data_IF_007737644867
#
_entry.id   IF_007737644867
#
_cell.length_a   1.000
_cell.length_b   1.000
_cell.length_c   1.000
_cell.angle_alpha   90.00
_cell.angle_beta   90.00
_cell.angle_gamma   90.00
#
_symmetry.space_group_name_H-M   'P 1'
#
loop_
_entity.id
_entity.type
_entity.pdbx_description
1 polymer ?
#
# COMPACT_ATOMS: atom_id res chain seq x y z
N UNK A 1 22.80 58.27 10.64
CA UNK A 1 21.67 57.66 10.54
C UNK A 1 21.70 56.46 11.93
N UNK A 2 20.62 56.21 12.71
CA UNK A 2 20.73 54.87 13.66
C UNK A 2 20.56 53.40 12.76
N UNK A 3 20.95 52.20 13.33
CA UNK A 3 20.55 51.18 12.69
C UNK A 3 19.17 50.72 13.07
N UNK A 4 18.40 49.99 12.53
CA UNK A 4 17.14 49.60 12.52
C UNK A 4 17.14 48.70 13.13
N UNK A 5 15.88 49.36 13.93
CA UNK A 5 15.40 48.10 15.45
C UNK A 5 15.33 46.30 14.51
N UNK A 6 15.24 45.58 15.75
CA UNK A 6 15.32 44.10 14.85
C UNK A 6 13.53 43.94 15.03
N UNK A 7 12.87 42.95 14.49
CA UNK A 7 12.00 42.54 14.51
C UNK A 7 11.79 41.60 16.11
N UNK A 8 10.19 41.29 16.09
CA UNK A 8 9.71 40.87 17.48
C UNK A 8 9.82 39.63 16.92
N UNK A 9 10.45 38.57 17.51
CA UNK A 9 10.41 36.90 17.38
C UNK A 9 9.67 36.86 18.47
N UNK A 10 8.66 36.69 18.04
CA UNK A 10 7.38 35.63 18.21
C UNK A 10 6.86 34.55 17.66
N UNK A 11 6.98 33.24 18.13
CA UNK A 11 7.47 31.92 17.64
C UNK A 11 5.85 31.38 18.45
N UNK A 12 4.58 31.45 17.56
CA UNK A 12 3.70 30.48 18.07
C UNK A 12 3.64 29.21 18.65
N UNK A 13 3.63 29.20 20.06
CA UNK A 13 3.27 27.71 20.79
C UNK A 13 2.70 26.70 20.06
N UNK A 14 2.88 26.22 19.49
CA UNK A 14 2.04 24.72 18.62
C UNK A 14 1.30 24.12 19.65
N UNK A 15 -0.10 23.94 19.32
CA UNK A 15 -0.83 23.34 20.27
C UNK A 15 -0.59 22.09 20.51
N UNK A 16 -0.69 21.56 21.97
CA UNK A 16 -0.08 19.91 22.46
C UNK A 16 -1.32 19.07 22.12
N UNK A 17 -0.78 18.63 20.91
CA UNK A 17 -1.57 17.50 20.48
C UNK A 17 -1.33 16.08 21.14
N UNK A 18 -2.30 15.57 22.00
CA UNK A 18 -1.83 14.24 22.10
C UNK A 18 -1.34 13.59 20.99
N UNK A 19 -0.32 13.18 20.83
CA UNK A 19 -0.31 12.33 19.16
C UNK A 19 -1.52 10.94 19.52
N UNK A 20 -2.13 10.65 18.82
CA UNK A 20 -2.70 9.73 18.23
C UNK A 20 -1.87 8.67 18.34
N UNK A 21 -2.39 7.00 18.65
CA UNK A 21 -1.69 6.22 19.20
C UNK A 21 -0.65 5.84 17.74
N UNK A 22 0.87 5.85 17.43
CA UNK A 22 1.43 5.16 16.62
C UNK A 22 1.07 3.83 15.73
N UNK A 23 0.41 3.42 14.65
CA UNK A 23 0.17 2.34 13.88
C UNK A 23 1.40 1.64 14.32
N UNK A 24 0.68 0.34 14.69
CA UNK A 24 1.41 -0.93 14.92
C UNK A 24 1.37 -0.92 13.51
N UNK A 25 3.12 -0.69 13.25
CA UNK A 25 3.65 -1.31 11.93
C UNK A 25 4.06 -3.02 12.65
N UNK A 26 4.37 -3.90 11.19
CA UNK A 26 4.98 -4.98 10.99
C UNK A 26 6.19 -4.83 11.61
N UNK A 27 7.24 -5.11 12.05
CA UNK A 27 8.97 -4.76 12.64
C UNK A 27 9.90 -4.88 11.20
N UNK A 28 9.08 -5.79 10.04
CA UNK A 28 9.80 -6.08 8.91
C UNK A 28 10.03 -7.60 9.05
N UNK A 29 10.02 -7.68 10.29
CA UNK A 29 10.15 -9.56 10.94
C UNK A 29 8.66 -9.86 10.50
N UNK A 30 8.21 -11.01 9.79
CA UNK A 30 7.07 -11.58 10.10
C UNK A 30 7.06 -12.07 11.86
N UNK A 31 5.65 -11.59 12.04
CA UNK A 31 5.18 -12.14 13.25
C UNK A 31 4.57 -13.11 13.27
N UNK A 32 4.23 -13.27 14.18
CA UNK A 32 2.84 -14.34 14.12
C UNK A 32 1.20 -13.62 13.54
N UNK A 33 1.05 -12.50 14.13
CA UNK A 33 -0.11 -11.60 13.72
C UNK A 33 -0.28 -11.49 12.30
N UNK A 34 0.53 -11.29 11.12
CA UNK A 34 0.38 -11.83 9.98
C UNK A 34 0.97 -12.97 8.85
N UNK A 35 1.48 -14.10 9.43
CA UNK A 35 1.51 -15.38 9.16
C UNK A 35 0.92 -15.74 7.76
N UNK A 36 -0.42 -15.20 7.60
CA UNK A 36 -1.40 -15.71 6.49
C UNK A 36 -0.90 -14.56 5.78
N UNK A 37 -0.51 -13.33 5.56
CA UNK A 37 -0.45 -11.93 4.73
C UNK A 37 1.39 -12.28 3.85
N UNK A 38 1.36 -12.47 2.84
CA UNK A 38 2.15 -12.24 1.86
C UNK A 38 2.13 -10.73 1.63
N UNK A 39 3.11 -9.74 2.42
CA UNK A 39 3.36 -8.56 2.27
C UNK A 39 5.17 -8.63 1.52
N UNK A 40 5.40 -7.75 0.48
CA UNK A 40 6.10 -7.29 -0.37
C UNK A 40 6.72 -6.21 0.20
N UNK A 41 8.03 -5.96 0.59
CA UNK A 41 8.92 -4.87 0.37
C UNK A 41 9.48 -4.07 -0.40
N UNK A 42 8.69 -3.11 -1.26
CA UNK A 42 9.57 -2.74 -2.06
C UNK A 42 10.91 -2.29 -2.46
N UNK A 43 11.66 -3.22 -3.45
CA UNK A 43 13.04 -2.71 -3.70
C UNK A 43 13.37 -2.81 -5.17
N UNK A 44 12.09 -2.67 -5.93
CA UNK A 44 12.14 -2.23 -7.32
C UNK A 44 11.36 -0.54 -7.12
N UNK A 45 12.29 0.13 -8.01
CA UNK A 45 11.74 1.68 -8.38
C UNK A 45 10.85 1.68 -9.44
N UNK A 46 9.83 2.37 -9.05
CA UNK A 46 8.29 3.10 -9.74
C UNK A 46 7.26 1.43 -9.76
N UNK A 47 8.02 0.52 -9.10
CA UNK A 47 6.80 -0.55 -9.12
C UNK A 47 5.58 -0.73 -8.29
N UNK A 48 5.20 0.21 -7.38
CA UNK A 48 4.71 0.06 -6.63
C UNK A 48 2.89 -0.05 -7.05
N UNK A 49 2.55 0.40 -8.31
CA UNK A 49 1.36 -0.16 -8.89
C UNK A 49 1.42 -1.52 -9.04
N UNK A 50 2.19 -2.30 -9.78
CA UNK A 50 2.59 -3.82 -9.63
C UNK A 50 2.37 -4.43 -8.78
N UNK A 51 3.25 -4.21 -7.25
CA UNK A 51 3.19 -5.24 -5.84
C UNK A 51 2.15 -4.32 -5.37
N UNK A 52 1.31 -3.56 -5.28
CA UNK A 52 -0.01 -3.52 -4.97
C UNK A 52 -1.05 -4.25 -5.89
N UNK A 53 -0.98 -4.31 -6.88
CA UNK A 53 -1.63 -5.30 -7.68
C UNK A 53 -1.36 -6.46 -6.95
N UNK A 54 -0.15 -7.24 -7.00
CA UNK A 54 0.00 -8.56 -6.55
C UNK A 54 0.00 -8.29 -5.01
N UNK A 55 -0.06 -7.54 -4.26
CA UNK A 55 -0.19 -7.90 -2.97
C UNK A 55 -2.31 -8.09 -2.71
N UNK A 56 -3.17 -7.29 -3.48
CA UNK A 56 -4.35 -7.48 -4.06
C UNK A 56 -4.43 -9.33 -4.51
N UNK A 57 -4.01 -9.25 -6.03
CA UNK A 57 -4.45 -10.63 -6.19
C UNK A 57 -4.16 -12.03 -5.14
N UNK A 58 -2.77 -11.87 -4.37
CA UNK A 58 -2.43 -13.27 -3.93
C UNK A 58 -2.68 -13.38 -2.33
N UNK A 59 -3.71 -12.13 -1.48
CA UNK A 59 -3.91 -12.04 -0.20
C UNK A 59 -5.55 -12.31 0.34
N UNK A 60 -6.50 -11.74 -0.96
CA UNK A 60 -7.48 -12.09 -0.57
C UNK A 60 -8.10 -12.99 -1.02
N UNK A 61 -9.74 -12.70 -1.70
CA UNK A 61 -10.38 -13.69 -2.54
C UNK A 61 -10.23 -13.86 -4.02
N UNK A 62 -9.49 -12.94 -4.39
CA UNK A 62 -8.75 -13.11 -5.95
C UNK A 62 -8.09 -14.38 -5.98
N UNK A 63 -7.34 -15.07 -4.73
CA UNK A 63 -6.37 -15.70 -5.28
C UNK A 63 -6.60 -17.23 -5.57
N UNK A 64 -8.46 -17.07 -5.47
CA UNK A 64 -9.05 -18.21 -5.70
C UNK A 64 -9.41 -18.38 -7.42
N UNK A 65 -9.13 -17.20 -8.11
CA UNK A 65 -9.23 -17.01 -9.68
C UNK A 65 -7.76 -17.39 -10.28
N UNK A 66 -6.51 -17.32 -9.56
CA UNK A 66 -5.02 -17.12 -10.21
C UNK A 66 -4.94 -18.84 -10.95
N UNK A 67 -5.27 -18.69 -11.60
CA UNK A 67 -5.13 -20.12 -12.74
C UNK A 67 -3.51 -20.89 -12.25
N UNK A 68 -3.43 -21.82 -12.15
CA UNK A 68 -2.06 -22.52 -12.04
C UNK A 68 -1.04 -22.69 -13.12
N UNK A 69 0.04 -22.37 -12.72
CA UNK A 69 0.97 -21.85 -13.05
C UNK A 69 1.49 -21.16 -14.02
N UNK A 70 0.58 -20.00 -13.64
CA UNK A 70 0.93 -18.73 -13.90
C UNK A 70 2.09 -17.60 -13.06
N UNK A 71 2.44 -16.95 -13.85
CA UNK A 71 3.12 -15.87 -12.93
C UNK A 71 2.59 -15.77 -11.61
N UNK A 72 1.63 -15.24 -11.33
CA UNK A 72 0.97 -14.72 -10.27
C UNK A 72 1.11 -16.20 -8.93
N UNK A 73 0.70 -17.20 -9.62
CA UNK A 73 0.93 -18.78 -8.84
C UNK A 73 2.20 -19.30 -9.04
N UNK A 74 3.43 -18.97 -9.40
CA UNK A 74 4.52 -19.14 -9.10
C UNK A 74 5.09 -18.16 -8.08
N UNK A 75 4.54 -16.98 -8.55
CA UNK A 75 5.42 -16.08 -6.94
C UNK A 75 4.55 -16.44 -5.95
N UNK A 76 3.56 -16.76 -5.40
CA UNK A 76 2.91 -16.63 -4.58
C UNK A 76 3.47 -18.10 -3.65
N UNK A 77 3.58 -18.96 -4.48
CA UNK A 77 4.20 -20.53 -4.15
C UNK A 77 5.66 -19.90 -3.46
N UNK A 78 6.61 -19.87 -4.28
CA UNK A 78 7.77 -19.27 -4.02
C UNK A 78 7.82 -18.43 -2.72
N UNK A 79 7.06 -17.30 -2.41
CA UNK A 79 6.72 -16.43 -1.42
C UNK A 79 6.54 -17.36 -0.40
N UNK A 80 5.74 -18.05 -0.14
CA UNK A 80 5.32 -18.67 1.13
C UNK A 80 6.58 -19.29 1.78
N UNK A 81 7.61 -19.86 1.77
CA UNK A 81 8.53 -20.15 2.64
C UNK A 81 9.49 -19.38 2.79
N UNK A 82 9.51 -17.92 2.38
CA UNK A 82 10.60 -16.96 2.36
C UNK A 82 10.07 -15.94 3.49
N UNK A 83 11.26 -15.58 4.42
CA UNK A 83 11.30 -14.05 5.09
C UNK A 83 10.86 -12.84 4.08
N UNK A 84 10.35 -11.71 4.80
CA UNK A 84 10.45 -10.63 4.07
C UNK A 84 11.56 -10.10 3.62
N UNK A 85 12.85 -10.29 3.71
CA UNK A 85 13.79 -9.34 3.00
C UNK A 85 14.25 -10.87 1.38
N UNK A 86 14.25 -11.84 2.23
CA UNK A 86 14.69 -13.06 1.37
C UNK A 86 13.36 -12.61 -0.43
N UNK A 87 12.37 -12.68 0.42
CA UNK A 87 10.46 -12.45 -0.83
C UNK A 87 11.18 -11.24 -1.54
N UNK A 88 11.38 -10.19 -0.72
CA UNK A 88 11.34 -8.92 -1.24
C UNK A 88 12.53 -9.07 -2.49
N UNK A 89 13.82 -10.05 -1.85
CA UNK A 89 15.11 -10.58 -3.45
C UNK A 89 14.62 -10.92 -4.49
N UNK A 90 13.65 -12.01 -3.43
CA UNK A 90 13.22 -13.20 -4.79
C UNK A 90 12.58 -12.32 -6.13
N UNK A 91 11.31 -11.56 -5.29
CA UNK A 91 10.59 -10.87 -6.32
C UNK A 91 11.41 -10.08 -7.18
N UNK A 92 12.45 -9.05 -7.03
CA UNK A 92 13.38 -8.57 -7.67
C UNK A 92 14.12 -9.13 -8.30
N UNK A 93 14.20 -10.60 -8.41
CA UNK A 93 15.46 -11.64 -9.28
C UNK A 93 14.45 -12.05 -10.35
N UNK A 94 12.71 -11.82 -9.94
CA UNK A 94 12.07 -12.72 -11.06
C UNK A 94 12.15 -11.66 -12.07
N UNK A 95 12.37 -12.04 -13.69
CA UNK A 95 12.39 -11.72 -14.65
C UNK A 95 10.71 -11.73 -15.14
N UNK A 96 9.79 -12.80 -14.97
CA UNK A 96 8.29 -12.72 -15.97
C UNK A 96 8.03 -11.71 -15.19
N UNK A 97 8.13 -11.13 -13.73
CA UNK A 97 7.67 -10.07 -12.99
C UNK A 97 8.11 -8.64 -13.66
N UNK A 98 9.42 -8.57 -14.01
CA UNK A 98 9.86 -7.63 -14.45
C UNK A 98 9.43 -7.15 -15.95
N UNK A 99 9.11 -8.36 -16.64
CA UNK A 99 8.87 -8.06 -18.31
C UNK A 99 7.29 -7.85 -17.94
N UNK A 100 6.72 -8.37 -17.22
CA UNK A 100 5.03 -8.27 -16.98
C UNK A 100 4.99 -6.24 -16.72
N UNK A 101 5.78 -5.86 -15.79
CA UNK A 101 6.04 -4.26 -14.90
C UNK A 101 6.38 -3.86 -15.98
N UNK A 102 7.39 -4.01 -16.63
CA UNK A 102 8.16 -3.01 -18.33
C UNK A 102 6.82 -3.07 -18.88
N UNK A 103 6.14 -4.05 -19.78
CA UNK A 103 5.37 -4.33 -20.13
C UNK A 103 3.41 -2.94 -20.23
N UNK A 104 3.57 -2.74 -19.14
CA UNK A 104 2.50 -2.13 -18.48
C UNK A 104 2.70 -0.61 -18.16
N UNK A 105 3.76 -0.24 -17.90
CA UNK A 105 4.66 0.86 -17.98
C UNK A 105 4.66 1.70 -19.36
N UNK A 106 4.63 1.01 -20.24
CA UNK A 106 5.01 1.08 -21.54
C UNK A 106 3.42 1.75 -22.30
N UNK A 107 2.12 1.70 -21.24
CA UNK A 107 0.70 1.35 -21.73
C UNK A 107 0.31 2.68 -20.99
N UNK A 108 0.70 2.99 -20.62
CA UNK A 108 0.46 4.36 -19.47
C UNK A 108 -0.13 5.56 -20.68
N UNK A 109 -1.21 6.08 -20.92
CA UNK A 109 -1.11 7.28 -21.33
C UNK A 109 -0.95 8.48 -21.14
N UNK A 110 0.03 8.76 -20.33
CA UNK A 110 0.53 9.94 -19.61
C UNK A 110 2.60 9.06 -19.45
N UNK A 111 3.34 9.86 -20.15
CA UNK A 111 5.19 9.70 -19.95
C UNK A 111 5.41 9.05 -18.97
N UNK A 112 6.13 8.45 -18.60
CA UNK A 112 6.69 7.94 -17.24
C UNK A 112 7.29 9.04 -17.12
N UNK A 113 7.15 9.60 -15.37
CA UNK A 113 7.85 10.41 -14.59
C UNK A 113 9.27 9.72 -15.10
N UNK A 114 10.43 10.53 -15.14
CA UNK A 114 12.15 10.14 -14.55
C UNK A 114 11.82 10.00 -13.01
N UNK A 115 12.57 9.13 -12.74
CA UNK A 115 12.65 8.50 -11.27
C UNK A 115 12.83 9.27 -10.66
N UNK A 116 13.77 10.76 -10.90
CA UNK A 116 13.66 11.85 -9.61
C UNK A 116 12.33 12.70 -9.73
N UNK A 117 11.37 12.67 -10.04
CA UNK A 117 10.40 13.73 -10.22
C UNK A 117 9.27 12.27 -10.11
N UNK A 118 9.16 11.61 -10.14
CA UNK A 118 8.30 10.53 -9.48
C UNK A 118 8.03 10.30 -7.60
N UNK A 119 9.68 10.87 -7.25
CA UNK A 119 9.53 10.96 -5.87
C UNK A 119 9.35 12.19 -5.43
N UNK A 120 9.16 13.12 -6.12
CA UNK A 120 8.48 14.51 -5.38
C UNK A 120 7.33 14.93 -5.95
N UNK A 121 6.27 13.69 -6.46
CA UNK A 121 5.05 13.47 -6.80
C UNK A 121 4.19 12.95 -5.38
N UNK A 122 4.84 12.43 -4.53
CA UNK A 122 3.97 11.41 -3.20
C UNK A 122 3.06 10.77 -3.56
N UNK A 123 2.79 10.62 -4.79
CA UNK A 123 2.36 9.31 -5.03
C UNK A 123 1.98 7.96 -4.86
N UNK A 124 1.67 7.58 -4.08
CA UNK A 124 1.89 6.06 -3.88
C UNK A 124 0.57 4.94 -3.90
N UNK A 125 0.91 3.60 -4.56
CA UNK A 125 -0.09 2.71 -4.26
C UNK A 125 -0.24 2.12 -2.99
N UNK A 126 -1.26 1.93 -2.72
CA UNK A 126 -2.09 1.08 -1.49
C UNK A 126 -3.02 0.01 -1.65
N UNK A 127 -2.73 -1.05 -1.25
CA UNK A 127 -3.33 -2.20 -0.98
C UNK A 127 -4.16 -2.30 -0.02
N UNK A 128 -5.71 -2.42 -0.14
CA UNK A 128 -6.18 -2.89 0.89
C UNK A 128 -7.09 -4.21 0.68
N UNK A 129 -6.82 -5.14 2.14
CA UNK A 129 -6.72 -6.73 1.57
C UNK A 129 -7.70 -7.18 2.52
N UNK A 130 -9.14 -7.79 2.83
CA UNK A 130 -9.53 -8.86 3.38
C UNK A 130 -8.80 -10.09 3.01
N UNK A 131 -8.41 -10.75 4.11
CA UNK A 131 -7.75 -11.70 4.57
C UNK A 131 -9.09 -13.14 4.84
N UNK A 132 -8.98 -14.43 4.92
CA UNK A 132 -9.80 -15.73 5.24
C UNK A 132 -10.42 -15.22 6.71
N UNK A 133 -9.27 -14.88 7.68
CA UNK A 133 -9.61 -14.64 8.88
C UNK A 133 -10.84 -13.31 9.54
N UNK A 134 -11.10 -12.68 8.14
CA UNK A 134 -11.78 -11.58 8.39
C UNK A 134 -10.93 -9.95 8.50
N UNK A 135 -9.87 -10.18 8.93
CA UNK A 135 -8.76 -9.25 9.06
C UNK A 135 -8.81 -8.38 7.78
N UNK A 136 -9.07 -6.83 8.01
CA UNK A 136 -8.83 -6.05 6.94
C UNK A 136 -7.12 -5.77 7.30
N UNK A 137 -6.40 -5.56 5.97
CA UNK A 137 -4.87 -5.22 5.92
C UNK A 137 -4.78 -4.19 4.68
N UNK A 138 -4.18 -3.17 5.60
CA UNK A 138 -2.97 -1.85 4.18
C UNK A 138 -1.87 -2.60 4.11
N UNK A 139 -1.36 -2.79 2.65
CA UNK A 139 -0.29 -3.69 2.12
C UNK A 139 0.61 -2.43 1.39
N UNK A 140 1.12 -1.99 1.81
CA UNK A 140 2.08 -0.64 1.40
C UNK A 140 3.78 -0.82 1.07
N UNK A 141 4.15 -1.08 -0.01
CA UNK A 141 5.78 -2.39 0.28
C UNK A 141 6.34 -0.94 0.50
N UNK A 142 6.54 0.36 0.53
CA UNK A 142 7.55 1.35 1.39
C UNK A 142 7.72 1.05 2.73
N UNK A 143 6.57 0.88 3.60
CA UNK A 143 6.56 0.59 4.85
C UNK A 143 7.45 -0.47 5.48
N UNK A 144 7.54 -0.43 6.60
CA UNK A 144 8.52 -1.42 7.31
C UNK A 144 7.46 -2.70 7.16
N UNK A 145 6.24 -2.64 7.61
CA UNK A 145 5.71 -3.69 6.86
C UNK A 145 4.15 -3.81 7.15
N UNK A 146 2.86 -5.04 6.90
CA UNK A 146 1.62 -4.79 6.41
C UNK A 146 0.64 -4.11 8.10
N UNK A 147 0.02 -3.45 7.72
CA UNK A 147 -0.87 -2.72 8.49
C UNK A 147 -2.13 -3.01 8.83
N UNK A 148 -2.59 -3.50 9.90
CA UNK A 148 -3.77 -4.24 10.21
C UNK A 148 -4.86 -3.00 10.64
N UNK A 149 -5.64 -3.05 10.02
CA UNK A 149 -6.64 -2.28 10.01
C UNK A 149 -7.95 -2.12 10.81
N UNK A 150 -8.39 -3.66 11.06
CA UNK A 150 -9.55 -3.97 11.68
C UNK A 150 -9.92 -4.89 11.05
N UNK A 151 -10.67 -6.02 11.62
CA UNK A 151 -11.95 -7.08 11.45
C UNK A 151 -13.10 -6.93 10.79
N UNK A 152 -13.41 -6.92 9.56
CA UNK A 152 -14.68 -7.07 8.74
C UNK A 152 -15.44 -8.68 9.02
N UNK A 153 -16.88 -8.20 9.36
CA UNK A 153 -17.51 -9.64 9.01
C UNK A 153 -17.79 -10.39 8.17
N UNK A 154 -18.54 -11.49 8.30
CA UNK A 154 -18.11 -12.19 7.15
C UNK A 154 -19.15 -12.17 5.97
N UNK A 155 -20.49 -10.95 6.13
CA UNK A 155 -21.34 -10.64 5.06
C UNK A 155 -20.27 -9.28 4.74
N UNK A 156 -19.10 -8.76 4.53
CA UNK A 156 -18.25 -6.87 4.84
C UNK A 156 -17.21 -7.28 3.57
N UNK A 157 -17.03 -6.66 2.76
CA UNK A 157 -15.77 -6.39 2.08
C UNK A 157 -14.88 -5.59 2.38
N UNK A 158 -14.08 -4.80 1.49
CA UNK A 158 -13.52 -3.85 1.37
C UNK A 158 -14.23 -2.78 1.04
N UNK A 159 -15.64 -2.88 0.50
CA UNK A 159 -15.93 -1.66 -0.38
C UNK A 159 -17.03 -1.51 0.78
N UNK A 160 -17.25 -2.61 1.70
CA UNK A 160 -18.51 -2.20 2.58
C UNK A 160 -18.35 -0.61 3.36
N UNK A 161 -19.26 -0.10 3.85
CA UNK A 161 -19.32 0.74 4.99
C UNK A 161 -18.22 0.95 5.50
N UNK A 162 -17.93 -0.46 6.44
CA UNK A 162 -16.98 -0.81 7.76
C UNK A 162 -15.22 -0.58 7.23
N UNK A 163 -15.49 -1.45 5.78
CA UNK A 163 -14.26 -1.34 4.69
C UNK A 163 -13.78 -0.17 4.44
N UNK A 164 -14.46 0.76 3.84
CA UNK A 164 -13.80 1.92 3.57
C UNK A 164 -14.11 2.85 4.76
N UNK A 165 -14.21 2.94 6.05
CA UNK A 165 -14.14 3.66 7.11
C UNK A 165 -13.06 3.06 7.60
N UNK A 166 -12.60 2.01 7.51
CA UNK A 166 -11.48 1.12 8.17
C UNK A 166 -9.98 1.00 6.94
N UNK A 167 -10.54 1.57 5.96
CA UNK A 167 -9.30 1.56 4.95
C UNK A 167 -8.86 2.98 4.44
N UNK A 168 -9.53 2.82 2.69
CA UNK A 168 -9.46 4.61 1.95
C UNK A 168 -10.25 5.87 2.99
N UNK A 169 -11.28 5.29 2.96
CA UNK A 169 -11.84 6.53 3.86
C UNK A 169 -11.21 7.11 4.88
N UNK A 170 -9.87 6.13 5.86
CA UNK A 170 -9.47 6.94 7.00
C UNK A 170 -8.41 7.81 6.70
N UNK A 171 -7.92 6.84 4.53
CA UNK A 171 -7.03 8.13 4.58
C UNK A 171 -6.93 8.81 3.89
N UNK A 172 -8.08 9.15 3.32
CA UNK A 172 -8.69 10.73 2.86
C UNK A 172 -9.23 11.53 4.36
N UNK A 173 -9.53 10.83 5.33
CA UNK A 173 -9.68 11.84 6.57
C UNK A 173 -8.74 11.96 6.98
N UNK A 174 -7.32 11.49 7.08
CA UNK A 174 -6.38 11.80 7.59
C UNK A 174 -5.70 13.06 6.68
N UNK A 175 -5.55 12.83 5.34
CA UNK A 175 -5.07 14.01 4.58
C UNK A 175 -5.92 15.24 4.66
N UNK A 176 -7.11 14.99 5.08
CA UNK A 176 -8.24 16.49 5.38
C UNK A 176 -7.51 16.93 7.00
N UNK A 177 -7.62 16.04 7.65
CA UNK A 177 -7.27 16.60 9.39
C UNK A 177 -5.89 17.01 9.23
N UNK A 178 -5.12 16.58 8.52
CA UNK A 178 -3.25 17.02 8.23
C UNK A 178 -3.34 18.24 7.63
N UNK A 179 -4.20 18.81 6.96
CA UNK A 179 -4.38 20.69 6.37
C UNK A 179 -4.04 20.45 5.25
N UNK A 180 -3.92 18.82 4.66
CA UNK A 180 -3.78 18.80 3.07
C UNK A 180 -4.94 19.40 2.39
N UNK A 181 -5.18 19.46 1.39
CA UNK A 181 -6.21 19.60 0.08
C UNK A 181 -6.37 18.64 -0.88
N UNK A 182 -5.12 17.78 -1.22
CA UNK A 182 -4.90 16.61 -2.58
C UNK A 182 -5.44 16.28 -2.14
N UNK A 183 -6.74 16.31 -2.92
CA UNK A 183 -7.80 15.10 -3.26
C UNK A 183 -7.38 14.29 -4.56
N UNK A 184 -6.03 14.13 -5.11
CA UNK A 184 -6.13 13.48 -6.31
C UNK A 184 -5.62 12.01 -5.61
N UNK A 185 -7.10 11.40 -5.54
CA UNK A 185 -7.07 10.12 -5.30
C UNK A 185 -7.68 9.35 -6.91
N UNK A 186 -7.47 8.34 -6.96
CA UNK A 186 -7.22 7.33 -7.90
C UNK A 186 -7.79 5.60 -7.00
N UNK A 187 -8.93 4.99 -7.21
CA UNK A 187 -9.15 3.41 -6.43
C UNK A 187 -9.37 2.45 -7.88
N UNK A 188 -9.07 1.91 -7.75
CA UNK A 188 -9.40 0.65 -8.87
C UNK A 188 -10.02 -0.68 -7.27
N UNK A 189 -10.55 -1.53 -7.83
CA UNK A 189 -11.58 -2.47 -7.26
C UNK A 189 -11.66 -3.90 -7.84
N UNK A 190 -10.52 -4.75 -7.54
CA UNK A 190 -10.50 -6.34 -8.23
C UNK A 190 -11.40 -6.96 -7.39
N UNK A 191 -12.66 -6.71 -8.42
CA UNK A 191 -13.79 -7.48 -8.24
C UNK A 191 -14.47 -9.06 -9.15
N UNK A 192 -15.09 -10.01 -8.52
CA UNK A 192 -15.45 -10.85 -8.82
C UNK A 192 -16.36 -10.52 -10.64
N UNK A 193 -16.39 -11.29 -11.90
CA UNK A 193 -17.23 -11.07 -12.75
C UNK A 193 -18.19 -11.01 -12.55
N UNK A 194 -19.38 -9.80 -13.04
CA UNK A 194 -20.53 -9.86 -13.12
C UNK A 194 -21.12 -11.08 -13.74
N UNK A 195 -22.02 -12.03 -13.41
CA UNK A 195 -22.56 -13.13 -13.98
C UNK A 195 -23.88 -11.99 -14.41
N UNK A 196 -24.41 -12.15 -15.58
CA UNK A 196 -25.92 -11.43 -15.95
C UNK A 196 -26.80 -13.04 -15.78
#
# INVERSE_FOLDING_TARGET
APPPLPFPSSSPSAPTSTPAPTPEYGTGQEDEKWSNILWFKQTIGHACGSIGLLHCAINGPARHYIAEGSTFAKIRERAIPLGVEERAQMLYDDGEFEVAHQSVAELGDTVAPSAEDGDKLGQHFVAFVKSDDGKLWELEGSRPGPLFRGTLAADEDVLSERGLALGLGRVIEMERVSGGGDLRFSAIALAGKWDD
#
